data_IF_294511806247
#
_entry.id   IF_294511806247
#
_cell.length_a   1.000
_cell.length_b   1.000
_cell.length_c   1.000
_cell.angle_alpha   90.00
_cell.angle_beta   90.00
_cell.angle_gamma   90.00
#
_symmetry.space_group_name_H-M   'P 1'
#
loop_
_entity.id
_entity.type
_entity.pdbx_description
1 polymer ?
#
# COMPACT_ATOMS: atom_id res chain seq x y z
N UNK A 1 -4.05 -32.39 -16.54
CA UNK A 1 -4.00 -31.52 -15.06
C UNK A 1 -3.24 -31.21 -14.25
N UNK A 2 -3.02 -32.44 -13.97
CA UNK A 2 -1.27 -32.20 -13.61
C UNK A 2 -0.05 -31.21 -13.93
N UNK A 3 0.04 -30.81 -15.06
CA UNK A 3 0.99 -29.85 -15.71
C UNK A 3 0.43 -28.37 -15.45
N UNK A 4 -0.75 -28.17 -15.42
CA UNK A 4 -1.27 -27.00 -15.14
C UNK A 4 -1.15 -26.43 -13.59
N UNK A 5 -0.99 -27.29 -12.74
CA UNK A 5 -0.50 -27.24 -11.06
C UNK A 5 1.02 -26.88 -11.56
N UNK A 6 1.90 -27.96 -12.63
CA UNK A 6 3.41 -27.52 -12.56
C UNK A 6 3.55 -26.38 -13.05
N UNK A 7 2.74 -25.59 -14.07
CA UNK A 7 3.10 -24.48 -14.34
C UNK A 7 3.11 -23.22 -13.02
N UNK A 8 2.62 -23.65 -11.99
CA UNK A 8 2.21 -22.82 -10.74
C UNK A 8 3.33 -22.54 -9.67
N UNK A 9 4.72 -23.66 -9.92
CA UNK A 9 5.78 -23.87 -9.76
C UNK A 9 7.05 -23.07 -10.16
N UNK A 10 6.69 -22.47 -11.47
CA UNK A 10 7.54 -21.86 -12.50
C UNK A 10 7.23 -20.50 -12.75
N UNK A 11 6.35 -19.90 -11.68
CA UNK A 11 6.02 -18.18 -11.73
C UNK A 11 6.92 -17.86 -10.97
N UNK A 12 7.93 -16.86 -12.07
CA UNK A 12 9.14 -16.26 -10.78
C UNK A 12 9.39 -15.78 -10.03
N UNK A 13 7.87 -15.17 -9.37
CA UNK A 13 7.74 -14.40 -8.42
C UNK A 13 6.36 -15.19 -7.52
N UNK A 14 6.66 -16.12 -7.13
CA UNK A 14 5.68 -16.97 -5.78
C UNK A 14 5.78 -16.30 -4.97
N UNK A 15 5.56 -15.28 -4.57
CA UNK A 15 5.72 -14.18 -3.31
C UNK A 15 4.82 -15.35 -2.35
N UNK A 16 5.81 -15.64 -0.95
CA UNK A 16 4.84 -16.57 -0.58
C UNK A 16 3.54 -15.57 0.40
N UNK A 17 2.18 -15.99 0.45
CA UNK A 17 1.28 -15.25 0.49
C UNK A 17 1.52 -14.88 1.96
N UNK A 18 2.26 -15.37 3.12
CA UNK A 18 2.13 -14.92 4.20
C UNK A 18 2.78 -13.32 4.06
N UNK A 19 3.85 -13.32 3.25
CA UNK A 19 4.43 -11.90 2.69
C UNK A 19 3.70 -11.12 2.30
N UNK A 20 2.50 -10.93 1.58
CA UNK A 20 1.74 -10.26 0.90
C UNK A 20 0.69 -10.08 2.15
N UNK A 21 0.72 -10.65 3.16
CA UNK A 21 -0.33 -10.66 4.69
C UNK A 21 0.10 -9.53 4.68
N UNK A 22 1.93 -10.06 5.65
CA UNK A 22 2.39 -9.13 6.36
C UNK A 22 2.54 -7.48 5.72
N UNK A 23 2.85 -7.65 4.16
CA UNK A 23 2.77 -6.11 3.85
C UNK A 23 1.71 -5.46 3.88
N UNK A 24 0.23 -5.84 3.63
CA UNK A 24 -0.73 -5.29 4.24
C UNK A 24 -1.17 -4.82 5.47
N UNK A 25 -0.38 -6.13 6.48
CA UNK A 25 -0.56 -5.67 8.08
C UNK A 25 0.06 -4.32 8.35
N UNK A 26 1.41 -4.54 7.56
CA UNK A 26 1.95 -3.64 8.26
C UNK A 26 1.16 -2.19 7.92
N UNK A 27 0.62 -1.98 6.56
CA UNK A 27 -0.24 -1.17 6.01
C UNK A 27 -0.89 -0.26 7.02
N UNK A 28 -1.76 -1.48 7.41
CA UNK A 28 -3.15 -1.21 8.09
C UNK A 28 -2.23 -0.43 9.51
N UNK A 29 -0.89 -1.22 10.30
CA UNK A 29 -0.67 -0.83 11.11
C UNK A 29 -0.08 0.53 11.21
N UNK A 30 0.81 1.05 9.94
CA UNK A 30 1.08 2.58 9.61
C UNK A 30 0.09 3.39 9.73
N UNK A 31 -1.51 3.35 8.93
CA UNK A 31 -2.51 3.78 9.44
C UNK A 31 -3.19 4.23 10.96
N UNK A 32 -2.66 3.02 11.46
CA UNK A 32 -2.80 2.88 13.19
C UNK A 32 -1.98 3.98 13.69
N UNK A 33 -0.73 3.67 13.44
CA UNK A 33 -0.02 4.92 13.97
C UNK A 33 0.02 5.83 13.61
N UNK A 34 -0.35 6.05 12.89
CA UNK A 34 -0.91 7.77 12.19
C UNK A 34 -1.90 8.40 12.89
N UNK A 35 -2.62 7.44 12.86
CA UNK A 35 -3.76 7.71 13.82
C UNK A 35 -4.20 8.14 15.21
N UNK A 36 -2.96 7.59 15.81
CA UNK A 36 -2.34 7.65 17.43
C UNK A 36 -1.37 8.54 17.84
N UNK A 37 -0.33 8.56 17.16
CA UNK A 37 0.98 9.47 17.33
C UNK A 37 0.92 11.27 16.16
N UNK A 38 -0.44 11.13 15.60
CA UNK A 38 -0.53 12.29 14.94
C UNK A 38 0.64 12.64 14.30
N UNK A 39 1.14 11.40 13.69
CA UNK A 39 2.50 11.75 12.49
C UNK A 39 2.54 12.60 11.76
N UNK A 40 3.68 13.78 11.62
CA UNK A 40 3.18 15.02 11.29
C UNK A 40 3.55 14.67 10.08
N UNK A 41 3.19 13.63 9.05
CA UNK A 41 3.32 13.54 7.71
C UNK A 41 2.16 14.26 6.71
N UNK A 42 1.64 14.73 7.16
CA UNK A 42 0.37 15.32 6.35
C UNK A 42 0.56 16.71 6.45
N UNK A 43 0.30 17.38 7.62
CA UNK A 43 0.05 18.69 7.91
C UNK A 43 0.07 19.51 7.67
N UNK A 44 1.66 19.76 6.84
CA UNK A 44 2.44 20.40 5.66
C UNK A 44 1.54 20.94 4.65
N UNK A 45 0.65 20.26 4.08
CA UNK A 45 0.15 19.75 2.57
C UNK A 45 -0.96 19.97 2.72
N UNK A 46 -1.40 19.73 3.94
CA UNK A 46 -3.52 19.77 3.99
C UNK A 46 -3.26 19.88 5.27
N UNK A 47 -5.14 20.00 5.54
CA UNK A 47 -5.65 20.73 6.79
C UNK A 47 -5.62 19.67 7.99
N UNK A 48 -5.61 19.75 8.94
CA UNK A 48 -5.20 18.59 10.23
C UNK A 48 -6.40 17.97 10.48
N UNK A 49 -7.36 17.90 9.67
CA UNK A 49 -8.72 16.84 9.72
C UNK A 49 -8.29 16.00 8.16
N UNK A 50 -7.29 16.47 7.70
CA UNK A 50 -7.27 15.62 6.49
C UNK A 50 -6.43 14.28 7.05
N UNK A 51 -5.60 14.46 8.02
CA UNK A 51 -4.61 13.47 8.58
C UNK A 51 -5.37 12.19 8.70
N UNK A 52 -6.55 12.44 10.03
CA UNK A 52 -7.56 11.95 10.60
C UNK A 52 -8.31 10.81 9.45
N UNK A 53 -9.09 11.31 8.48
CA UNK A 53 -9.01 10.80 7.05
C UNK A 53 -8.76 9.82 6.69
N UNK A 54 -7.25 10.40 5.78
CA UNK A 54 -5.90 9.30 5.18
C UNK A 54 -5.86 8.51 6.03
N UNK A 55 -5.75 8.09 7.23
CA UNK A 55 -5.18 7.45 8.27
C UNK A 55 -6.66 6.61 8.64
N UNK A 56 -7.69 7.01 8.78
CA UNK A 56 -8.97 5.67 8.60
C UNK A 56 -9.08 5.29 7.17
N UNK A 57 -8.44 5.65 6.35
CA UNK A 57 -8.65 5.08 4.62
C UNK A 57 -7.66 4.07 4.76
N UNK A 58 -6.26 4.58 5.02
CA UNK A 58 -5.08 3.26 5.03
C UNK A 58 -5.67 2.32 5.79
N UNK A 59 -6.42 2.78 7.35
CA UNK A 59 -6.56 0.96 7.91
C UNK A 59 -8.03 0.18 7.22
N UNK A 60 -8.56 0.55 6.36
CA UNK A 60 -9.94 0.34 5.85
C UNK A 60 -9.01 0.00 4.84
N UNK A 61 -8.53 0.15 4.11
CA UNK A 61 -8.22 -0.07 2.53
C UNK A 61 -7.09 -1.62 3.34
N UNK A 62 -6.27 -1.21 3.69
CA UNK A 62 -4.85 -1.84 4.53
C UNK A 62 -5.78 -3.20 4.81
N UNK A 63 -6.35 -3.23 5.90
CA UNK A 63 -7.59 -4.28 5.90
C UNK A 63 -8.40 -5.25 5.42
N UNK A 64 -9.18 -4.55 3.87
CA UNK A 64 -9.69 -4.69 2.87
C UNK A 64 -8.82 -5.71 2.04
N UNK A 65 -7.43 -5.30 1.58
CA UNK A 65 -6.26 -6.06 0.92
C UNK A 65 -6.20 -7.50 2.03
N UNK A 66 -5.50 -7.12 2.88
CA UNK A 66 -5.34 -8.44 3.64
C UNK A 66 -6.26 -9.03 3.39
N UNK A 67 -7.51 -9.00 4.03
CA UNK A 67 -8.80 -9.89 4.14
C UNK A 67 -8.74 -10.51 2.94
N UNK A 68 -8.66 -9.44 1.54
CA UNK A 68 -8.27 -10.26 0.07
C UNK A 68 -7.38 -10.95 -0.25
N UNK A 69 -5.97 -11.11 0.25
CA UNK A 69 -4.94 -11.70 0.03
C UNK A 69 -5.23 -13.17 0.90
N UNK A 70 -5.99 -13.08 1.94
CA UNK A 70 -6.00 -14.41 2.14
C UNK A 70 -6.47 -15.39 1.65
N UNK A 71 -7.71 -15.49 0.73
CA UNK A 71 -8.62 -16.28 -0.37
C UNK A 71 -8.30 -15.68 -1.64
N UNK A 72 -7.91 -16.73 -2.68
CA UNK A 72 -7.60 -16.67 -3.75
C UNK A 72 -9.12 -16.13 -5.16
N UNK A 73 -10.49 -16.53 -4.24
CA UNK A 73 -11.81 -16.33 -4.91
C UNK A 73 -12.17 -14.70 -4.49
N UNK A 74 -11.13 -13.64 -3.88
CA UNK A 74 -11.16 -12.43 -2.99
C UNK A 74 -10.31 -11.78 -3.41
N UNK A 75 -9.47 -11.88 -4.85
CA UNK A 75 -8.67 -11.28 -5.80
C UNK A 75 -9.00 -9.77 -5.90
N UNK A 76 -10.74 -9.23 -6.02
CA UNK A 76 -11.06 -8.00 -6.53
C UNK A 76 -10.70 -7.50 -5.18
N UNK A 77 -10.89 -7.51 -3.99
CA UNK A 77 -10.54 -6.99 -2.77
C UNK A 77 -9.37 -6.86 -2.41
N UNK A 78 -8.50 -7.50 -2.56
CA UNK A 78 -7.43 -7.49 -2.52
C UNK A 78 -6.73 -6.40 -3.92
N UNK A 79 -7.34 -6.47 -4.92
CA UNK A 79 -7.24 -5.34 -6.20
C UNK A 79 -7.83 -3.77 -5.25
N UNK A 80 -8.52 -4.06 -5.10
CA UNK A 80 -9.31 -2.67 -4.69
C UNK A 80 -8.47 -1.90 -3.47
N UNK A 81 -8.74 -2.90 -2.57
CA UNK A 81 -7.77 -2.23 -1.62
C UNK A 81 -6.53 -1.80 -1.96
N UNK A 82 -5.55 -2.72 -2.26
CA UNK A 82 -4.27 -2.24 -3.13
C UNK A 82 -3.94 -1.09 -3.88
N UNK A 83 -5.19 -0.51 -4.70
CA UNK A 83 -5.42 0.26 -5.43
C UNK A 83 -5.40 1.71 -4.73
N UNK A 84 -6.69 1.57 -3.15
CA UNK A 84 -6.76 2.50 -2.76
C UNK A 84 -5.80 2.97 -1.65
N UNK A 85 -4.88 1.58 -0.98
CA UNK A 85 -3.82 2.37 -0.43
C UNK A 85 -2.52 2.85 -1.52
N UNK A 86 -2.13 2.47 -2.54
CA UNK A 86 -1.47 3.37 -3.63
C UNK A 86 -1.89 4.85 -4.09
N UNK A 87 -3.05 5.23 -4.07
CA UNK A 87 -3.76 6.31 -4.29
C UNK A 87 -3.34 7.20 -3.53
N UNK A 88 -3.69 6.76 -1.93
CA UNK A 88 -3.53 7.29 -0.46
C UNK A 88 -1.76 7.52 -0.33
N UNK A 89 -1.36 6.66 -0.86
CA UNK A 89 0.42 6.92 -0.71
C UNK A 89 0.73 7.89 -1.64
N UNK A 90 -0.10 7.79 -2.90
CA UNK A 90 0.36 8.94 -4.27
C UNK A 90 0.95 10.52 -3.48
N UNK A 91 -0.13 10.53 -2.34
CA UNK A 91 -0.27 11.92 -2.04
C UNK A 91 1.16 12.60 -1.61
N UNK A 92 1.87 11.54 -1.35
CA UNK A 92 3.50 11.48 -1.05
C UNK A 92 4.26 11.56 -1.81
N UNK A 93 4.32 11.31 -2.72
CA UNK A 93 5.19 11.17 -4.34
C UNK A 93 5.36 12.40 -4.47
N UNK A 94 4.56 13.78 -4.26
CA UNK A 94 4.99 14.94 -4.41
C UNK A 94 5.73 15.88 -3.18
N UNK A 95 4.86 15.14 -1.79
CA UNK A 95 5.60 15.55 -0.73
C UNK A 95 7.20 16.16 -0.12
N UNK A 96 7.40 15.39 -0.53
CA UNK A 96 8.88 15.58 -0.90
C UNK A 96 9.96 16.67 -1.45
N UNK A 97 8.98 17.27 -2.70
CA UNK A 97 9.13 18.37 -3.33
C UNK A 97 9.09 19.72 -2.94
N UNK A 98 8.09 19.51 -1.94
CA UNK A 98 7.89 20.56 -1.29
C UNK A 98 8.40 20.65 -0.22
N UNK A 99 9.14 19.86 0.40
CA UNK A 99 9.57 19.22 1.85
C UNK A 99 11.19 20.42 1.46
N UNK A 100 11.38 19.85 0.77
CA UNK A 100 13.22 20.20 0.41
C UNK A 100 13.12 21.95 -0.25
N UNK A 101 12.25 22.80 -0.80
CA UNK A 101 11.86 24.26 -0.38
C UNK A 101 11.55 24.56 0.66
N UNK A 102 10.75 23.96 1.50
CA UNK A 102 10.65 24.23 2.94
C UNK A 102 11.58 24.31 3.86
N UNK A 103 12.68 23.60 3.63
CA UNK A 103 14.06 23.32 4.66
C UNK A 103 13.77 22.64 5.55
N UNK A 104 12.81 21.69 5.50
CA UNK A 104 12.72 20.96 7.04
C UNK A 104 12.86 19.26 6.38
N UNK A 105 14.20 19.22 7.14
CA UNK A 105 14.94 18.05 7.24
C UNK A 105 14.36 16.96 7.95
N UNK A 106 13.79 17.15 8.80
CA UNK A 106 13.19 15.73 9.26
C UNK A 106 12.11 15.48 9.03
N UNK A 107 11.12 15.96 8.75
CA UNK A 107 9.68 15.48 7.56
C UNK A 107 10.07 15.36 6.20
N UNK A 108 11.27 15.28 5.41
CA UNK A 108 11.72 15.37 4.58
C UNK A 108 11.79 14.00 4.46
N UNK A 109 13.13 12.85 5.62
CA UNK A 109 13.11 11.77 6.01
C UNK A 109 12.38 10.87 5.83
N UNK A 110 10.79 11.47 6.66
CA UNK A 110 9.87 10.92 7.04
C UNK A 110 8.91 10.20 5.72
N UNK A 111 8.82 11.68 4.49
CA UNK A 111 8.12 11.37 3.23
C UNK A 111 9.15 10.55 2.14
N UNK A 112 10.61 10.74 2.46
CA UNK A 112 11.47 9.46 1.55
C UNK A 112 11.05 7.79 2.34
N UNK A 113 10.56 7.87 3.54
CA UNK A 113 10.44 6.03 4.07
C UNK A 113 9.13 6.25 3.47
N UNK A 114 8.16 6.75 3.42
CA UNK A 114 6.81 6.70 3.13
C UNK A 114 7.36 6.81 1.70
N UNK A 115 7.47 7.24 0.71
CA UNK A 115 7.71 6.53 -0.82
C UNK A 115 8.58 5.24 -0.99
N UNK A 116 9.24 4.66 -0.02
CA UNK A 116 10.36 3.56 0.10
C UNK A 116 9.21 2.64 -0.13
N UNK A 117 8.22 2.86 0.86
CA UNK A 117 7.07 1.91 1.77
C UNK A 117 5.93 1.81 0.07
N UNK A 118 5.70 2.77 -0.72
CA UNK A 118 4.81 2.84 -1.57
C UNK A 118 5.40 1.60 -2.78
N UNK A 119 6.62 1.32 -2.87
CA UNK A 119 7.03 0.42 -3.79
C UNK A 119 5.76 -1.25 -3.67
N UNK A 120 6.33 -1.24 -2.44
CA UNK A 120 5.70 -2.72 -1.64
C UNK A 120 3.96 -2.70 -2.50
N UNK A 121 2.73 -2.04 -2.04
CA UNK A 121 1.88 -2.03 -2.90
C UNK A 121 1.62 -1.43 -3.98
N UNK A 122 2.75 -0.50 -4.60
CA UNK A 122 2.40 -0.42 -6.12
C UNK A 122 2.65 -1.85 -6.73
N UNK A 123 3.87 -2.67 -6.42
CA UNK A 123 4.27 -3.50 -7.95
C UNK A 123 3.47 -4.40 -7.39
N UNK A 124 3.05 -4.99 -5.96
CA UNK A 124 1.57 -5.52 -5.95
C UNK A 124 0.52 -5.53 -6.81
N UNK A 125 0.33 -4.40 -6.72
CA UNK A 125 -1.07 -3.67 -8.41
C UNK A 125 -0.73 -4.19 -9.49
N UNK A 126 0.72 -3.85 -9.66
CA UNK A 126 1.02 -3.99 -10.89
C UNK A 126 0.72 -5.46 -11.60
N UNK A 127 1.50 -6.27 -10.87
CA UNK A 127 0.93 -7.90 -10.52
C UNK A 127 -0.60 -7.84 -10.43
N UNK A 128 -1.33 -7.68 -10.03
CA UNK A 128 -2.51 -7.94 -9.90
C UNK A 128 -3.36 -7.27 -11.50
N UNK A 129 -2.99 -6.17 -11.23
CA UNK A 129 -3.48 -5.84 -13.29
C UNK A 129 -2.85 -6.76 -14.16
N UNK A 130 -1.64 -6.68 -14.20
CA UNK A 130 -1.42 -8.07 -15.34
C UNK A 130 -1.95 -9.65 -14.93
N UNK A 131 -2.13 -9.76 -13.80
CA UNK A 131 -3.01 -11.65 -14.42
C UNK A 131 -4.54 -11.21 -13.95
N UNK A 132 -5.25 -10.26 -13.74
CA UNK A 132 -6.14 -9.80 -13.99
C UNK A 132 -6.68 -9.76 -15.76
N UNK A 133 -5.48 -9.09 -16.20
CA UNK A 133 -5.67 -9.31 -17.63
C UNK A 133 -5.52 -10.59 -18.42
N UNK A 134 -5.08 -11.55 -17.93
CA UNK A 134 -5.00 -12.84 -18.57
C UNK A 134 -5.65 -13.40 -17.92
N UNK A 135 -6.50 -13.32 -17.05
CA UNK A 135 -7.78 -14.44 -16.38
C UNK A 135 -9.20 -13.58 -17.16
N UNK A 136 -8.89 -12.65 -17.68
CA UNK A 136 -10.06 -11.86 -18.77
C UNK A 136 -9.95 -12.31 -19.75
#
# INVERSE_FOLDING_TARGET
MRERLRRWADDPIVIPRGSMVTKYVFTTLLGVAVAIATAPTLDQVTSASYSSFWALGMVLAGAVATAGSTRKKWWRFEFAGAMFVVALLAVYAFAPVVLIFGGDIERLAYSVICLGFMVFPTTRLVTLIRRGGSDA
#
